data_IF_710792686834
#
_entry.id   IF_710792686834
#
_cell.length_a   1.000
_cell.length_b   1.000
_cell.length_c   1.000
_cell.angle_alpha   90.00
_cell.angle_beta   90.00
_cell.angle_gamma   90.00
#
_symmetry.space_group_name_H-M   'P 1'
#
loop_
_entity.id
_entity.type
_entity.pdbx_description
1 polymer ?
#
# COMPACT_ATOMS: atom_id res chain seq x y z
N UNK A 1 22.15 -5.96 6.19
CA UNK A 1 21.25 -4.80 6.69
C UNK A 1 20.32 -5.31 7.63
N UNK A 2 20.10 -4.23 8.57
CA UNK A 2 19.10 -4.42 9.19
C UNK A 2 18.25 -2.89 9.61
N UNK A 3 17.24 -2.37 9.29
CA UNK A 3 16.34 -1.23 9.62
C UNK A 3 16.80 -0.88 11.24
N UNK A 4 17.36 0.84 11.19
CA UNK A 4 17.62 1.13 12.46
C UNK A 4 16.01 1.28 13.41
N UNK A 5 16.32 1.32 14.66
CA UNK A 5 14.85 1.54 15.95
C UNK A 5 14.04 3.07 15.10
N UNK A 6 14.50 3.81 14.99
CA UNK A 6 14.46 4.88 14.35
C UNK A 6 13.58 4.82 13.28
N UNK A 7 14.13 3.83 12.17
CA UNK A 7 13.76 3.53 11.17
C UNK A 7 12.19 2.68 11.32
N UNK A 8 12.12 1.99 12.25
CA UNK A 8 11.03 1.29 12.44
C UNK A 8 10.25 1.81 12.66
N UNK A 9 10.28 2.40 13.88
CA UNK A 9 9.33 3.60 14.57
C UNK A 9 8.73 4.61 13.77
N UNK A 10 9.53 4.89 12.67
CA UNK A 10 8.95 6.13 11.56
C UNK A 10 7.86 5.01 10.53
N UNK A 11 8.08 3.80 10.55
CA UNK A 11 7.44 2.83 9.28
C UNK A 11 5.77 2.66 10.35
N UNK A 12 6.16 2.43 11.66
CA UNK A 12 5.13 1.96 12.61
C UNK A 12 4.15 3.43 12.30
N UNK A 13 4.15 4.57 12.51
CA UNK A 13 3.61 5.42 12.48
C UNK A 13 2.75 5.90 10.91
N UNK A 14 4.22 5.94 10.04
CA UNK A 14 3.94 6.54 8.80
C UNK A 14 2.64 5.52 7.65
N UNK A 15 2.82 4.36 7.77
CA UNK A 15 2.11 3.32 7.24
C UNK A 15 0.44 4.24 7.89
N UNK A 16 -0.02 3.64 9.03
CA UNK A 16 -1.80 4.46 9.15
C UNK A 16 -1.67 6.00 8.81
N UNK A 17 -0.48 6.67 9.04
CA UNK A 17 -0.84 7.40 8.57
C UNK A 17 -0.65 8.14 6.97
N UNK A 18 -0.16 7.56 5.72
CA UNK A 18 -0.48 7.51 4.49
C UNK A 18 -0.95 6.73 3.78
N UNK A 19 -1.35 5.42 4.30
CA UNK A 19 -1.67 4.14 3.28
C UNK A 19 -3.30 4.17 4.28
N UNK A 20 -4.28 4.28 3.08
CA UNK A 20 -5.58 3.33 3.04
C UNK A 20 -5.19 2.09 3.66
N UNK A 21 -6.24 1.21 4.65
CA UNK A 21 -6.01 0.46 5.61
C UNK A 21 -6.20 -1.24 4.24
N UNK A 22 -7.03 -0.77 3.53
CA UNK A 22 -7.24 -1.26 2.18
C UNK A 22 -6.51 -1.34 0.89
N UNK A 23 -5.45 -0.72 1.15
CA UNK A 23 -4.65 -0.06 -0.32
C UNK A 23 -3.83 -0.90 -1.24
N UNK A 24 -4.07 -2.54 -0.28
CA UNK A 24 -3.74 -3.84 -0.97
C UNK A 24 -4.54 -4.33 -2.33
N UNK A 25 -5.68 -3.81 -2.06
CA UNK A 25 -7.27 -4.47 -2.83
C UNK A 25 -7.20 -4.29 -3.96
N UNK A 26 -6.11 -3.30 -4.57
CA UNK A 26 -5.50 -2.57 -6.08
C UNK A 26 -4.97 -3.81 -6.80
N UNK A 27 -4.52 -4.94 -5.89
CA UNK A 27 -4.23 -5.91 -6.48
C UNK A 27 -4.97 -7.35 -6.59
N UNK A 28 -6.32 -6.96 -6.12
CA UNK A 28 -7.45 -8.39 -6.15
C UNK A 28 -7.82 -8.11 -7.66
N UNK A 29 -8.22 -8.77 -8.55
CA UNK A 29 -8.66 -9.27 -9.83
C UNK A 29 -9.56 -8.39 -10.43
N UNK A 30 -10.38 -7.43 -9.31
CA UNK A 30 -11.59 -6.66 -9.65
C UNK A 30 -11.15 -5.97 -10.16
N UNK A 31 -10.54 -4.85 -9.34
CA UNK A 31 -9.73 -3.85 -9.66
C UNK A 31 -8.43 -3.62 -10.50
N UNK A 32 -8.15 -4.86 -10.52
CA UNK A 32 -7.38 -5.11 -12.21
C UNK A 32 -8.09 -4.97 -13.27
N UNK A 33 -8.99 -5.50 -13.41
CA UNK A 33 -10.01 -5.73 -14.53
C UNK A 33 -10.83 -4.75 -14.76
N UNK A 34 -10.92 -3.65 -13.80
CA UNK A 34 -11.49 -2.53 -14.00
C UNK A 34 -10.53 -1.60 -14.30
N UNK A 35 -9.43 -1.23 -13.89
CA UNK A 35 -8.30 -0.66 -13.97
C UNK A 35 -7.74 -1.10 -15.83
N UNK A 36 -7.61 -2.07 -16.20
CA UNK A 36 -7.65 -2.51 -17.55
C UNK A 36 -8.51 -2.06 -18.45
N UNK A 37 -10.02 -2.03 -18.27
CA UNK A 37 -11.17 -1.22 -18.79
C UNK A 37 -11.33 -0.14 -18.70
N UNK A 38 -10.52 0.41 -18.32
CA UNK A 38 -10.50 2.14 -18.26
C UNK A 38 -9.25 2.86 -19.13
N UNK A 39 -8.39 1.68 -19.88
CA UNK A 39 -6.97 2.33 -20.03
C UNK A 39 -7.68 1.83 -22.03
N UNK A 40 -8.52 0.69 -21.96
CA UNK A 40 -8.71 -0.26 -23.64
C UNK A 40 -9.96 0.25 -23.86
#
# INVERSE_FOLDING_TARGET
GAFSDACNKAIEFGKPMLMRDDWKRVLEWDEIEASIRRIT
#
